data_IF_987882506001
#
_entry.id   IF_987882506001
#
_cell.length_a   1.000
_cell.length_b   1.000
_cell.length_c   1.000
_cell.angle_alpha   90.00
_cell.angle_beta   90.00
_cell.angle_gamma   90.00
#
_symmetry.space_group_name_H-M   'P 1'
#
loop_
_entity.id
_entity.type
_entity.pdbx_description
1 polymer ?
#
# COMPACT_ATOMS: atom_id res chain seq x y z
N UNK A 1 -10.60 -25.53 -9.20
CA UNK A 1 -9.44 -24.59 -9.60
C UNK A 1 -8.99 -24.03 -8.49
N UNK A 2 -7.92 -24.02 -7.88
CA UNK A 2 -6.90 -23.70 -6.61
C UNK A 2 -7.11 -21.58 -7.14
N UNK A 3 -7.60 -20.89 -5.97
CA UNK A 3 -7.36 -19.90 -6.03
C UNK A 3 -6.44 -19.29 -6.06
N UNK A 4 -5.65 -18.15 -7.49
CA UNK A 4 -4.50 -17.54 -7.80
C UNK A 4 -4.71 -16.39 -7.55
N UNK A 5 -3.77 -16.12 -6.44
CA UNK A 5 -3.58 -15.00 -5.48
C UNK A 5 -3.05 -13.99 -7.19
N UNK A 6 -3.05 -12.89 -7.31
CA UNK A 6 -2.42 -11.81 -8.17
C UNK A 6 -1.43 -11.62 -7.47
N UNK A 7 -0.08 -12.14 -7.50
CA UNK A 7 1.08 -11.48 -7.18
C UNK A 7 1.83 -10.85 -7.75
N UNK A 8 1.46 -10.18 -8.52
CA UNK A 8 1.38 -8.64 -9.42
C UNK A 8 1.11 -8.03 -8.37
N UNK A 9 -0.07 -7.90 -8.54
CA UNK A 9 -1.18 -6.35 -7.56
C UNK A 9 -0.46 -6.87 -5.71
N UNK A 10 0.34 -7.87 -5.21
CA UNK A 10 0.51 -7.80 -4.34
C UNK A 10 2.32 -7.37 -4.39
N UNK A 11 3.05 -7.25 -4.91
CA UNK A 11 4.33 -6.65 -5.72
C UNK A 11 4.27 -5.29 -5.37
N UNK A 12 3.08 -5.12 -6.27
CA UNK A 12 2.76 -3.09 -6.61
C UNK A 12 2.50 -2.81 -4.82
N UNK A 13 1.67 -3.08 -4.06
CA UNK A 13 1.44 -3.35 -3.20
C UNK A 13 2.90 -3.09 -1.88
N UNK A 14 3.57 -4.06 -1.35
CA UNK A 14 5.14 -3.70 -1.61
C UNK A 14 5.52 -2.87 -1.86
N UNK A 15 6.01 -2.52 -3.27
CA UNK A 15 6.55 -1.81 -3.50
C UNK A 15 6.02 -0.17 -2.79
N UNK A 16 4.95 -0.03 -3.13
CA UNK A 16 4.04 1.44 -2.01
C UNK A 16 4.01 1.29 -0.65
N UNK A 17 4.13 0.06 0.07
CA UNK A 17 4.41 0.10 1.44
C UNK A 17 6.16 0.58 1.73
N UNK A 18 6.92 -0.05 1.17
CA UNK A 18 7.80 0.69 1.02
C UNK A 18 8.38 1.60 0.62
N UNK A 19 7.81 2.65 0.14
CA UNK A 19 7.70 4.00 -0.32
C UNK A 19 7.73 4.66 0.46
N UNK A 20 6.11 4.56 1.42
CA UNK A 20 5.41 5.04 1.93
C UNK A 20 6.35 4.84 3.60
N UNK A 21 6.95 3.73 3.43
CA UNK A 21 7.78 3.92 4.94
C UNK A 21 8.93 4.67 4.75
N UNK A 22 9.45 4.33 3.55
CA UNK A 22 10.56 5.73 3.39
C UNK A 22 10.25 7.22 3.88
N UNK A 23 8.90 7.65 3.35
CA UNK A 23 8.53 8.82 3.18
C UNK A 23 8.39 9.04 4.75
N UNK A 24 7.62 8.17 5.65
CA UNK A 24 7.54 8.46 6.83
C UNK A 24 8.95 8.83 7.53
N UNK A 25 9.82 8.06 7.38
CA UNK A 25 11.24 7.94 7.71
C UNK A 25 11.72 9.48 7.51
N UNK A 26 11.38 10.15 6.04
CA UNK A 26 11.85 11.42 5.35
C UNK A 26 11.19 12.53 6.81
N UNK A 27 10.11 12.25 6.89
CA UNK A 27 8.82 13.16 7.46
C UNK A 27 9.61 13.25 8.98
N UNK A 28 10.13 12.18 9.47
CA UNK A 28 10.31 11.80 11.21
C UNK A 28 11.31 12.77 11.19
N UNK A 29 12.59 12.27 10.49
CA UNK A 29 13.94 13.05 10.17
C UNK A 29 13.48 14.56 9.99
N UNK A 30 13.32 14.99 9.13
CA UNK A 30 12.56 16.24 8.71
C UNK A 30 11.97 17.09 9.63
N UNK A 31 11.19 16.17 10.74
CA UNK A 31 10.45 17.18 11.50
C UNK A 31 10.38 18.36 12.33
N UNK A 32 11.71 18.16 12.92
CA UNK A 32 12.77 19.15 13.66
C UNK A 32 13.70 19.61 12.65
N UNK A 33 13.49 19.95 11.34
CA UNK A 33 14.48 20.73 10.64
C UNK A 33 13.40 21.19 9.98
N UNK A 34 12.64 21.36 9.27
CA UNK A 34 11.91 21.75 8.21
C UNK A 34 10.80 20.75 8.22
N UNK A 35 9.03 21.49 8.67
CA UNK A 35 7.93 20.99 8.58
C UNK A 35 7.24 20.95 7.80
N UNK A 36 7.09 22.27 6.53
CA UNK A 36 6.91 21.94 5.47
C UNK A 36 6.89 20.89 4.68
N UNK A 37 9.08 20.41 4.59
CA UNK A 37 8.83 18.77 3.94
C UNK A 37 8.56 17.42 4.71
N UNK A 38 8.37 18.20 6.20
CA UNK A 38 7.91 16.84 6.94
C UNK A 38 6.34 16.19 6.30
N UNK A 39 5.65 17.83 6.93
CA UNK A 39 3.69 17.54 6.06
C UNK A 39 3.87 16.68 4.45
N UNK A 40 4.94 17.34 3.73
CA UNK A 40 4.58 16.96 2.22
C UNK A 40 4.87 15.73 2.04
N UNK A 41 5.73 15.05 3.15
CA UNK A 41 6.42 13.95 3.25
C UNK A 41 5.08 12.78 3.72
N UNK A 42 4.58 13.19 4.68
CA UNK A 42 3.25 12.56 5.01
C UNK A 42 2.39 12.27 4.48
N UNK A 43 2.57 13.34 3.57
CA UNK A 43 0.96 13.61 2.52
C UNK A 43 1.05 12.28 1.43
N UNK A 44 2.61 12.69 1.17
CA UNK A 44 2.62 11.41 -0.40
C UNK A 44 3.05 10.19 0.60
N UNK A 45 3.23 9.73 1.70
CA UNK A 45 2.88 8.37 2.63
C UNK A 45 1.59 7.94 2.85
N UNK A 46 0.91 9.52 2.91
CA UNK A 46 -0.73 8.54 3.46
C UNK A 46 -1.21 8.22 2.03
N UNK A 47 -0.94 8.92 0.73
CA UNK A 47 -1.17 8.18 -0.72
C UNK A 47 -0.47 6.82 -0.83
N UNK A 48 0.40 7.06 -0.75
CA UNK A 48 1.39 4.88 -1.16
C UNK A 48 0.24 4.12 -0.33
N UNK A 49 0.70 4.20 1.17
CA UNK A 49 -0.33 3.62 1.80
C UNK A 49 -1.61 3.32 1.48
N UNK A 50 -2.47 4.37 1.14
CA UNK A 50 -3.98 4.24 0.42
C UNK A 50 -4.09 3.28 -0.67
N UNK A 51 -2.54 3.49 -1.41
CA UNK A 51 -2.84 2.86 -2.96
C UNK A 51 -2.76 1.06 -2.26
N UNK A 52 -1.23 1.16 -1.35
CA UNK A 52 -1.06 -0.32 -1.32
C UNK A 52 -2.37 -1.16 -0.32
N UNK A 53 -3.16 -0.40 0.29
CA UNK A 53 -4.58 -1.10 1.41
C UNK A 53 -5.75 -1.40 -0.56
N UNK A 54 -5.64 -0.17 -0.85
CA UNK A 54 -6.67 -1.07 -2.10
C UNK A 54 -6.34 -1.90 -2.93
N UNK A 55 -4.99 -2.44 -3.47
CA UNK A 55 -4.52 -3.35 -4.06
C UNK A 55 -4.40 -4.25 -2.83
N UNK A 56 -4.30 -4.41 -1.93
CA UNK A 56 -4.62 -5.91 -0.77
C UNK A 56 -5.95 -5.98 -0.81
N UNK A 57 -6.67 -4.61 -0.45
CA UNK A 57 -8.62 -5.36 -0.83
C UNK A 57 -8.54 -6.01 -2.33
N UNK A 58 -8.31 -5.61 -3.21
CA UNK A 58 -8.43 -6.03 -4.48
C UNK A 58 -8.19 -7.60 -4.64
N UNK A 59 -6.95 -8.21 -4.10
CA UNK A 59 -6.64 -9.37 -4.16
C UNK A 59 -7.19 -10.00 -3.13
N UNK A 60 -7.62 -9.90 -1.94
CA UNK A 60 -8.81 -10.32 -0.94
C UNK A 60 -9.85 -10.45 -1.48
N UNK A 61 -10.06 -9.09 -2.34
CA UNK A 61 -12.01 -9.48 -2.88
C UNK A 61 -11.71 -10.43 -4.22
N UNK A 62 -10.39 -10.99 -4.43
CA UNK A 62 -10.40 -11.64 -5.92
C UNK A 62 -10.30 -13.24 -5.07
N UNK A 63 -9.77 -13.43 -4.28
CA UNK A 63 -9.68 -14.30 -3.78
C UNK A 63 -11.26 -14.94 -2.85
N UNK A 64 -11.88 -13.83 -2.31
CA UNK A 64 -13.32 -14.75 -2.32
C UNK A 64 -14.29 -15.05 -3.03
N UNK A 65 -14.27 -14.06 -4.05
CA UNK A 65 -15.25 -14.36 -5.08
C UNK A 65 -14.50 -15.66 -5.82
N UNK A 66 -13.01 -16.38 -5.98
CA UNK A 66 -12.95 -17.52 -6.28
C UNK A 66 -13.19 -18.92 -5.57
N UNK A 67 -13.20 -18.26 -4.04
CA UNK A 67 -13.84 -19.12 -3.01
C UNK A 67 -15.53 -19.92 -2.99
N UNK A 68 -16.12 -18.77 -4.05
CA UNK A 68 -17.41 -18.92 -3.58
C UNK A 68 -17.82 -20.72 -4.90
N UNK A 69 -18.24 -21.63 -5.14
CA UNK A 69 -18.67 -22.20 -5.76
C UNK A 69 -19.82 -21.44 -6.37
N UNK A 70 -19.74 -21.61 -7.81
CA UNK A 70 -20.89 -21.43 -8.81
C UNK A 70 -21.30 -22.93 -8.49
N UNK A 71 -22.54 -23.05 -7.73
CA UNK A 71 -23.92 -24.25 -7.80
C UNK A 71 -24.32 -23.84 -9.46
#
# INVERSE_FOLDING_TARGET
MTPQIDTNQLKRAEAAMALGKGLITTAIQQSAADQLQCEEALKQASAEIAQAQTLISQVQSSLQTQQRPTD
#
